data_IF_851651280397
#
_entry.id   IF_851651280397
#
_cell.length_a   1.000
_cell.length_b   1.000
_cell.length_c   1.000
_cell.angle_alpha   90.00
_cell.angle_beta   90.00
_cell.angle_gamma   90.00
#
_symmetry.space_group_name_H-M   'P 1'
#
loop_
_entity.id
_entity.type
_entity.pdbx_description
1 polymer ?
#
# COMPACT_ATOMS: atom_id res chain seq x y z
N UNK A 1 -22.67 -11.84 22.07
CA UNK A 1 -22.93 -10.45 21.29
C UNK A 1 -22.06 -11.08 19.95
N UNK A 2 -22.50 -10.34 19.30
CA UNK A 2 -21.70 -11.22 17.73
C UNK A 2 -21.06 -9.95 16.94
N UNK A 3 -19.66 -9.79 16.97
CA UNK A 3 -18.79 -8.76 17.00
C UNK A 3 -18.96 -8.24 15.39
N UNK A 4 -18.86 -6.73 15.59
CA UNK A 4 -19.35 -6.07 14.29
C UNK A 4 -19.36 -6.48 12.96
N UNK A 5 -19.58 -6.41 11.89
CA UNK A 5 -19.16 -7.29 10.48
C UNK A 5 -18.48 -5.90 10.20
N UNK A 6 -17.24 -5.67 10.00
CA UNK A 6 -16.44 -4.64 9.52
C UNK A 6 -16.96 -4.75 7.89
N UNK A 7 -17.62 -3.53 7.08
CA UNK A 7 -17.89 -3.61 5.86
C UNK A 7 -16.60 -4.04 4.81
N UNK A 8 -17.12 -4.56 3.77
CA UNK A 8 -15.67 -5.39 3.13
C UNK A 8 -15.15 -4.02 2.33
N UNK A 9 -15.64 -2.77 2.18
CA UNK A 9 -15.17 -1.59 1.25
C UNK A 9 -13.73 -1.20 2.80
N UNK A 10 -14.26 -0.91 3.98
CA UNK A 10 -13.27 -0.60 4.98
C UNK A 10 -11.89 -1.46 4.96
N UNK A 11 -12.02 -2.97 4.96
CA UNK A 11 -11.41 -3.81 5.56
C UNK A 11 -10.18 -4.16 3.64
N UNK A 12 -10.80 -3.19 2.62
CA UNK A 12 -9.80 -3.28 1.49
C UNK A 12 -9.31 -2.30 1.51
N UNK A 13 -9.73 -1.29 2.34
CA UNK A 13 -8.66 0.52 2.42
C UNK A 13 -7.85 0.09 4.24
N UNK A 14 -7.94 -0.69 4.88
CA UNK A 14 -7.25 -1.03 5.65
C UNK A 14 -6.44 -2.05 5.34
N UNK A 15 -6.38 -3.00 4.12
CA UNK A 15 -5.31 -4.30 3.58
C UNK A 15 -4.42 -3.05 2.68
N UNK A 16 -5.16 -2.42 1.50
CA UNK A 16 -4.33 -1.43 1.13
C UNK A 16 -3.43 -0.46 1.62
N UNK A 17 -3.81 0.19 2.85
CA UNK A 17 -2.88 1.02 3.55
C UNK A 17 -2.12 0.38 4.35
N UNK A 18 -1.92 -1.30 4.49
CA UNK A 18 -0.84 -1.89 4.88
C UNK A 18 -0.05 -2.17 3.81
N UNK A 19 -0.72 -2.67 3.21
CA UNK A 19 0.46 -3.14 1.67
C UNK A 19 1.17 -1.74 1.28
N UNK A 20 0.66 -0.54 1.20
CA UNK A 20 1.30 0.45 0.88
C UNK A 20 2.33 1.38 1.84
N UNK A 21 2.11 0.88 2.99
CA UNK A 21 3.15 0.88 4.26
C UNK A 21 4.35 -0.58 4.34
N UNK A 22 3.99 -1.12 3.88
CA UNK A 22 5.22 -2.71 3.51
C UNK A 22 5.97 -2.36 2.10
N UNK A 23 5.15 -1.59 1.08
CA UNK A 23 6.18 -1.41 0.04
C UNK A 23 6.42 -0.44 -0.02
N UNK A 24 6.52 0.86 1.00
CA UNK A 24 7.21 2.03 1.35
C UNK A 24 8.46 1.71 1.90
N UNK A 25 8.37 0.60 2.86
CA UNK A 25 9.73 0.37 3.68
C UNK A 25 10.38 -0.20 2.74
N UNK A 26 10.44 -1.30 1.44
CA UNK A 26 11.05 -1.55 1.05
C UNK A 26 11.83 -0.58 -0.29
N UNK A 27 10.57 0.34 -0.54
CA UNK A 27 11.21 1.02 -1.10
C UNK A 27 12.62 2.24 -0.26
N UNK A 28 12.28 2.75 1.11
CA UNK A 28 13.12 3.14 1.81
C UNK A 28 14.42 2.83 1.95
N UNK A 29 14.29 0.99 2.32
CA UNK A 29 15.41 0.28 2.47
C UNK A 29 16.30 0.26 1.34
N UNK A 30 15.53 -0.12 0.08
CA UNK A 30 16.53 -0.09 -1.17
C UNK A 30 17.21 1.03 -1.77
N UNK A 31 16.51 2.51 -1.59
CA UNK A 31 17.07 3.75 -2.08
C UNK A 31 18.28 3.89 -0.45
N UNK A 32 17.97 3.36 0.20
CA UNK A 32 19.30 3.94 1.27
C UNK A 32 20.48 3.01 0.89
N UNK A 33 20.75 1.68 0.22
CA UNK A 33 21.57 1.54 -0.68
C UNK A 33 22.49 0.48 0.52
N UNK A 34 21.78 0.54 1.53
CA UNK A 34 22.74 -0.23 3.20
C UNK A 34 22.21 -2.10 2.60
N UNK A 35 21.50 -2.47 2.10
CA UNK A 35 21.41 -4.25 1.71
C UNK A 35 22.02 -4.49 0.84
N UNK A 36 22.85 -3.95 -0.72
CA UNK A 36 22.82 -4.83 -1.50
C UNK A 36 24.09 -4.06 -2.29
N UNK A 37 24.99 -5.11 -2.77
CA UNK A 37 26.26 -4.77 -3.32
C UNK A 37 26.08 -3.57 -4.54
N UNK A 38 27.39 -2.63 -4.95
CA UNK A 38 26.99 -1.32 -5.95
C UNK A 38 26.86 -2.66 -7.47
N UNK A 39 27.16 -3.65 -7.77
CA UNK A 39 26.81 -4.80 -8.90
C UNK A 39 25.15 -5.04 -8.09
N UNK A 40 24.59 -4.71 -7.55
CA UNK A 40 23.06 -5.25 -7.57
C UNK A 40 22.10 -3.96 -7.93
N UNK A 41 22.73 -2.71 -8.02
CA UNK A 41 22.21 -1.19 -8.08
C UNK A 41 20.97 -1.82 -9.19
N UNK A 42 21.01 -1.99 -10.23
CA UNK A 42 19.97 -2.64 -11.53
C UNK A 42 19.06 -3.21 -10.79
N UNK A 43 19.19 -4.16 -10.17
CA UNK A 43 18.28 -5.10 -9.50
C UNK A 43 17.68 -4.65 -8.58
N UNK A 44 17.82 -3.41 -7.46
CA UNK A 44 17.20 -2.62 -6.78
C UNK A 44 16.23 -1.31 -7.43
N UNK A 45 16.73 -0.84 -8.27
CA UNK A 45 15.93 -0.11 -9.02
C UNK A 45 15.21 -0.98 -9.42
N UNK A 46 15.23 -1.91 -10.51
CA UNK A 46 13.61 -2.69 -10.47
C UNK A 46 12.83 -3.08 -9.82
N UNK A 47 13.59 -2.98 -8.42
CA UNK A 47 12.32 -3.93 -7.34
C UNK A 47 11.75 -2.26 -7.10
N UNK A 48 12.36 -1.15 -6.84
CA UNK A 48 11.85 0.17 -6.53
C UNK A 48 10.34 0.26 -7.61
N UNK A 49 10.58 0.56 -9.00
CA UNK A 49 9.80 0.36 -9.53
C UNK A 49 8.63 0.00 -9.57
N UNK A 50 8.63 -1.55 -9.44
CA UNK A 50 7.27 -2.25 -9.50
C UNK A 50 6.64 -2.45 -7.96
N UNK A 51 7.71 -1.87 -7.33
CA UNK A 51 7.08 -1.28 -5.61
C UNK A 51 6.50 -0.14 -5.90
N UNK A 52 6.81 1.11 -6.54
CA UNK A 52 6.09 2.14 -7.20
C UNK A 52 5.12 2.08 -7.93
N UNK A 53 5.25 0.99 -9.08
CA UNK A 53 3.66 0.77 -9.94
C UNK A 53 2.48 0.27 -8.64
N UNK A 54 3.30 -0.77 -7.79
CA UNK A 54 1.95 -1.42 -7.03
C UNK A 54 1.02 -0.35 -5.80
N UNK A 55 1.89 0.64 -5.43
CA UNK A 55 1.67 1.82 -4.61
C UNK A 55 0.88 2.47 -5.40
N UNK A 56 1.11 3.24 -6.36
CA UNK A 56 -0.28 3.52 -7.56
C UNK A 56 -1.09 3.21 -7.73
N UNK A 57 -1.31 1.60 -7.98
CA UNK A 57 -2.45 0.68 -7.80
C UNK A 57 -3.13 1.03 -6.61
N UNK A 58 -2.38 0.83 -5.25
CA UNK A 58 -3.06 0.51 -4.30
C UNK A 58 -3.40 1.92 -3.60
N UNK A 59 -3.23 3.10 -4.16
CA UNK A 59 -3.71 4.09 -3.34
C UNK A 59 -5.15 4.47 -4.07
N UNK A 60 -5.02 4.45 -5.64
CA UNK A 60 -6.52 4.29 -6.49
C UNK A 60 -7.80 3.19 -5.72
N UNK A 61 -6.94 2.07 -5.15
CA UNK A 61 -8.10 0.98 -4.50
C UNK A 61 -8.42 1.78 -3.17
N UNK A 62 -7.52 2.34 -2.26
CA UNK A 62 -7.89 3.06 -1.09
C UNK A 62 -8.89 4.28 -1.48
N UNK A 63 -8.30 5.51 -2.19
CA UNK A 63 -9.00 6.11 -2.30
C UNK A 63 -10.95 5.94 -3.04
N UNK A 64 -10.83 4.81 -4.01
CA UNK A 64 -11.83 4.25 -4.19
C UNK A 64 -12.48 4.19 -2.82
N UNK A 65 -12.17 3.15 -2.31
CA UNK A 65 -13.12 2.50 -0.99
C UNK A 65 -13.34 3.68 -0.01
N UNK A 66 -12.32 4.93 0.32
CA UNK A 66 -12.50 5.82 1.01
C UNK A 66 -14.01 6.43 0.40
N UNK A 67 -13.79 6.66 -0.61
CA UNK A 67 -15.11 7.46 -1.47
C UNK A 67 -16.37 6.67 -1.28
N UNK A 68 -16.17 4.97 -1.55
CA UNK A 68 -17.52 4.50 -1.15
C UNK A 68 -18.10 4.82 0.25
N UNK A 69 -17.20 4.78 1.34
CA UNK A 69 -16.83 4.85 2.77
C UNK A 69 -18.17 6.07 3.11
N UNK A 70 -17.62 7.28 3.11
CA UNK A 70 -18.06 8.96 2.38
C UNK A 70 -19.51 8.71 2.10
N UNK A 71 -19.67 8.02 0.94
CA UNK A 71 -20.97 7.64 0.34
C UNK A 71 -21.48 7.03 1.01
N UNK A 72 -21.71 6.48 2.22
CA UNK A 72 -22.14 5.20 2.53
C UNK A 72 -22.77 5.75 3.96
N UNK A 73 -21.85 6.88 4.28
CA UNK A 73 -22.04 7.89 5.76
C UNK A 73 -21.09 7.36 6.70
N UNK A 74 -20.37 5.74 6.70
CA UNK A 74 -19.65 5.06 7.44
C UNK A 74 -18.07 5.94 8.16
N UNK A 75 -17.54 6.58 7.29
CA UNK A 75 -17.11 7.65 7.93
C UNK A 75 -17.17 9.05 7.32
N UNK A 76 -17.93 9.83 8.50
CA UNK A 76 -17.82 11.48 8.93
C UNK A 76 -16.50 12.30 8.98
#
# INVERSE_FOLDING_TARGET
MSAPKIPEHVREAMHAHTDLNTFGVIVAILEGGCLYRNDSQPVALKMIQMCNKEMQRLLKAQDAAIVTSRAKGDLK
#
